data_IF_608352074238
#
_entry.id   IF_608352074238
#
_cell.length_a   1.000
_cell.length_b   1.000
_cell.length_c   1.000
_cell.angle_alpha   90.00
_cell.angle_beta   90.00
_cell.angle_gamma   90.00
#
_symmetry.space_group_name_H-M   'P 1'
#
loop_
_entity.id
_entity.type
_entity.pdbx_description
1 polymer ?
#
# COMPACT_ATOMS: atom_id res chain seq x y z
N UNK A 1 -9.31 19.18 -3.71
CA UNK A 1 -11.28 19.11 -2.90
C UNK A 1 -11.80 17.64 -3.48
N UNK A 2 -11.24 16.78 -3.58
CA UNK A 2 -11.26 15.27 -3.45
C UNK A 2 -11.78 14.38 -2.82
N UNK A 3 -10.73 14.80 -1.60
CA UNK A 3 -10.45 13.70 -0.70
C UNK A 3 -11.20 13.39 0.30
N UNK A 4 -12.72 14.12 0.90
CA UNK A 4 -13.81 13.78 1.68
C UNK A 4 -14.39 12.84 1.11
N UNK A 5 -14.52 12.30 -0.28
CA UNK A 5 -15.47 10.97 -0.89
C UNK A 5 -14.34 9.87 -0.97
N UNK A 6 -13.29 9.62 -0.85
CA UNK A 6 -12.18 8.78 -0.54
C UNK A 6 -12.44 8.29 0.53
N UNK A 7 -12.82 6.18 0.16
CA UNK A 7 -12.78 5.46 1.87
C UNK A 7 -11.57 5.53 2.28
N UNK A 8 -10.60 5.70 1.65
CA UNK A 8 -9.11 5.48 2.09
C UNK A 8 -8.92 6.53 3.34
N UNK A 9 -9.53 7.74 3.42
CA UNK A 9 -9.34 8.85 4.59
C UNK A 9 -10.07 8.01 5.55
N UNK A 10 -11.79 7.36 5.25
CA UNK A 10 -11.81 6.67 6.58
C UNK A 10 -11.54 5.61 6.92
N UNK A 11 -10.92 4.83 6.26
CA UNK A 11 -10.24 3.48 6.35
C UNK A 11 -8.40 3.61 7.47
N UNK A 12 -7.87 4.25 6.80
CA UNK A 12 -6.57 4.80 7.16
C UNK A 12 -6.31 4.73 8.69
N UNK A 13 -7.07 5.16 9.48
CA UNK A 13 -6.81 5.27 11.05
C UNK A 13 -6.76 3.37 11.47
N UNK A 14 -8.09 2.94 10.83
CA UNK A 14 -8.08 1.72 11.35
C UNK A 14 -7.48 0.49 10.36
N UNK A 15 -6.92 0.89 9.88
CA UNK A 15 -5.55 -0.04 8.48
C UNK A 15 -4.15 0.18 9.61
N UNK A 16 -3.89 1.08 10.47
CA UNK A 16 -2.59 1.05 10.86
C UNK A 16 -2.61 0.93 12.55
N UNK A 17 -3.34 1.50 13.31
CA UNK A 17 -3.48 1.71 14.82
C UNK A 17 -3.48 0.99 16.01
N UNK A 18 -3.76 -0.53 15.16
CA UNK A 18 -3.74 -1.72 15.95
C UNK A 18 -2.33 -2.56 15.29
N UNK A 19 -1.33 -1.98 14.81
CA UNK A 19 0.08 -1.95 14.48
C UNK A 19 1.00 -2.29 15.57
N UNK A 20 1.72 -3.38 15.62
CA UNK A 20 2.84 -3.36 16.97
C UNK A 20 3.89 -4.03 15.82
N UNK A 21 5.35 -3.78 16.26
CA UNK A 21 6.78 -4.16 16.61
C UNK A 21 6.98 -3.24 15.24
N UNK A 22 7.73 -3.72 14.17
CA UNK A 22 8.39 -3.74 12.30
C UNK A 22 7.70 -3.20 11.47
N UNK A 23 7.59 -2.24 11.25
CA UNK A 23 6.33 -1.93 10.19
C UNK A 23 6.52 -1.06 8.75
N UNK A 24 6.89 -1.78 7.53
CA UNK A 24 7.11 -1.04 6.47
C UNK A 24 5.50 -0.31 6.28
N UNK A 25 5.80 0.79 5.74
CA UNK A 25 4.98 1.57 4.45
C UNK A 25 5.42 2.08 3.38
N UNK A 26 4.72 1.37 2.17
CA UNK A 26 5.41 1.88 0.86
C UNK A 26 4.06 2.52 0.54
N UNK A 27 4.87 3.55 -0.04
CA UNK A 27 4.19 4.77 -1.17
C UNK A 27 3.64 6.11 0.31
N UNK A 28 4.33 5.96 1.02
CA UNK A 28 4.33 6.91 2.04
C UNK A 28 3.55 8.43 1.67
N UNK A 29 3.50 8.89 0.70
CA UNK A 29 3.13 10.15 0.05
C UNK A 29 3.29 11.64 0.57
N UNK A 30 2.83 12.10 1.09
CA UNK A 30 3.25 13.10 2.49
C UNK A 30 2.81 12.96 4.25
N UNK A 31 2.57 11.70 4.14
CA UNK A 31 2.76 11.34 5.43
C UNK A 31 1.29 10.84 6.14
N UNK A 32 0.61 10.96 5.39
CA UNK A 32 -1.06 10.79 6.14
C UNK A 32 -1.64 9.96 7.14
N UNK A 33 -0.60 8.84 6.87
CA UNK A 33 -0.56 7.76 7.81
C UNK A 33 -0.28 7.80 9.21
N UNK A 34 0.77 8.98 9.21
CA UNK A 34 2.04 8.61 10.71
C UNK A 34 1.26 9.39 11.89
N UNK A 35 0.52 9.75 11.90
CA UNK A 35 -0.42 10.46 12.83
C UNK A 35 -1.54 9.38 13.59
N UNK A 36 -1.83 8.03 12.84
CA UNK A 36 -2.57 6.98 12.87
C UNK A 36 -1.92 5.73 13.79
N UNK A 37 -0.51 5.58 13.00
CA UNK A 37 -0.14 4.33 14.21
C UNK A 37 -0.28 4.73 15.71
N UNK A 38 -0.17 3.14 16.41
CA UNK A 38 -0.10 3.19 17.58
C UNK A 38 1.73 3.07 18.07
N UNK A 39 1.67 3.71 19.66
CA UNK A 39 3.19 3.70 20.26
C UNK A 39 4.42 2.69 20.04
N UNK A 40 3.05 1.36 20.15
CA UNK A 40 4.01 0.13 19.94
C UNK A 40 4.49 -0.50 18.59
N UNK A 41 4.49 0.73 17.75
CA UNK A 41 4.63 0.74 15.99
C UNK A 41 6.23 1.40 15.74
N UNK A 42 6.95 0.49 15.19
CA UNK A 42 8.48 1.10 14.81
C UNK A 42 7.88 1.44 13.43
N UNK A 43 7.99 2.37 12.79
CA UNK A 43 7.77 2.69 11.40
C UNK A 43 9.17 3.49 10.42
N UNK A 44 9.02 2.35 9.49
CA UNK A 44 9.91 3.15 8.38
C UNK A 44 8.91 2.92 7.13
N UNK A 45 9.33 3.89 6.57
CA UNK A 45 8.28 4.11 5.28
C UNK A 45 9.18 4.77 3.99
N UNK A 46 8.79 4.42 2.31
CA UNK A 46 9.24 4.82 1.69
C UNK A 46 8.13 5.48 0.76
N UNK A 47 9.00 6.36 -0.17
CA UNK A 47 8.58 6.93 -1.11
C UNK A 47 9.11 7.45 -2.50
N UNK A 48 9.17 6.55 -3.60
CA UNK A 48 10.10 6.96 -4.86
C UNK A 48 10.06 8.47 -5.04
N UNK A 49 8.99 9.61 -5.18
CA UNK A 49 9.68 10.97 -4.88
C UNK A 49 10.13 11.64 -4.29
N UNK A 50 10.97 12.23 -4.43
CA UNK A 50 11.86 12.82 -3.46
C UNK A 50 11.53 13.87 -2.55
N UNK A 51 10.61 14.65 -3.11
CA UNK A 51 9.46 16.16 -2.94
C UNK A 51 8.72 15.59 -1.86
N UNK A 52 7.86 14.29 -2.16
CA UNK A 52 7.18 13.67 -1.61
C UNK A 52 7.71 13.20 -0.34
N UNK A 53 8.76 12.33 -0.31
CA UNK A 53 9.44 11.87 0.99
C UNK A 53 9.83 13.26 1.72
N UNK A 54 10.60 14.09 1.15
CA UNK A 54 11.11 14.89 2.09
C UNK A 54 9.89 15.65 2.99
N UNK A 55 8.83 16.04 2.08
CA UNK A 55 7.14 16.57 2.91
C UNK A 55 6.73 15.30 3.91
N UNK A 56 6.90 14.10 3.49
CA UNK A 56 6.63 13.13 4.50
C UNK A 56 7.24 12.75 5.91
N UNK A 57 8.73 13.12 5.87
CA UNK A 57 9.63 13.14 6.58
C UNK A 57 9.76 14.13 7.46
N UNK A 58 8.91 15.75 6.76
CA UNK A 58 8.63 17.05 7.68
C UNK A 58 7.16 16.23 8.14
N UNK A 59 6.44 15.88 7.90
CA UNK A 59 4.88 15.40 8.95
C UNK A 59 5.35 14.39 9.77
N UNK A 60 6.41 13.57 9.68
CA UNK A 60 6.62 12.61 10.52
C UNK A 60 7.50 13.77 12.15
N UNK A 61 7.89 14.56 11.69
CA UNK A 61 8.87 15.21 12.72
C UNK A 61 7.96 16.51 13.24
N UNK A 62 6.76 16.55 12.38
CA UNK A 62 6.19 17.58 12.84
C UNK A 62 5.06 17.19 14.25
N UNK A 63 4.84 15.43 13.78
CA UNK A 63 3.74 14.63 14.69
C UNK A 63 4.53 14.04 15.70
N UNK A 64 5.88 14.51 15.75
CA UNK A 64 6.85 14.11 16.95
C UNK A 64 6.78 12.20 16.69
N UNK A 65 6.48 11.97 15.47
CA UNK A 65 6.50 10.33 15.23
C UNK A 65 7.73 9.91 14.82
N UNK A 66 8.22 8.55 15.82
CA UNK A 66 9.78 7.81 15.23
C UNK A 66 9.46 7.05 13.40
N UNK A 67 9.04 7.79 12.60
CA UNK A 67 9.56 7.61 11.41
C UNK A 67 10.48 7.63 10.59
N UNK A 68 11.40 6.49 9.74
CA UNK A 68 12.26 6.82 8.99
C UNK A 68 11.59 7.10 7.28
N UNK A 69 11.85 8.05 6.49
CA UNK A 69 11.27 7.95 5.33
C UNK A 69 12.50 7.57 4.22
N UNK A 70 12.59 6.71 3.57
CA UNK A 70 13.72 6.43 2.28
C UNK A 70 13.09 6.93 1.30
N UNK A 71 13.99 7.27 0.30
CA UNK A 71 13.31 7.27 -1.06
C UNK A 71 13.86 6.24 -1.87
N UNK A 72 12.87 5.38 -1.99
CA UNK A 72 12.73 4.10 -2.82
C UNK A 72 11.18 4.00 -3.68
N UNK A 73 11.53 2.56 -4.68
CA UNK A 73 10.37 2.76 -5.20
C UNK A 73 10.40 1.23 -4.69
N UNK A 74 8.82 0.92 -4.72
CA UNK A 74 8.55 -0.54 -4.35
C UNK A 74 8.85 -1.68 -4.42
N UNK A 75 9.40 -1.95 -5.85
CA UNK A 75 10.18 -2.73 -6.52
C UNK A 75 11.28 -2.79 -6.38
N UNK A 76 12.53 -2.18 -5.63
CA UNK A 76 13.46 -2.32 -4.98
C UNK A 76 13.71 -1.69 -3.31
N UNK A 77 13.16 -2.30 -2.25
CA UNK A 77 12.91 -2.20 -1.21
C UNK A 77 14.64 -1.81 -0.75
N UNK A 78 15.34 -1.03 0.06
CA UNK A 78 16.27 -0.87 0.91
C UNK A 78 16.89 -1.84 2.10
N UNK A 79 16.11 -2.66 2.23
CA UNK A 79 15.29 -3.40 3.53
C UNK A 79 16.14 -4.98 3.12
N UNK A 80 16.67 -5.41 4.37
CA UNK A 80 17.01 -6.55 4.45
C UNK A 80 15.92 -7.68 4.10
N UNK A 81 15.84 -9.28 3.91
CA UNK A 81 14.89 -10.00 4.02
C UNK A 81 14.54 -10.12 5.54
N UNK A 82 13.19 -10.38 5.50
CA UNK A 82 12.59 -11.15 7.06
C UNK A 82 12.89 -9.99 8.10
N UNK A 83 12.94 -8.37 7.90
CA UNK A 83 12.64 -7.34 8.56
C UNK A 83 11.50 -6.72 9.04
N UNK A 84 10.52 -7.15 8.22
CA UNK A 84 9.20 -6.30 8.74
C UNK A 84 8.47 -7.62 9.40
N UNK A 85 7.88 -7.07 10.69
CA UNK A 85 6.14 -8.03 11.19
C UNK A 85 5.14 -7.34 10.12
N UNK A 86 4.91 -6.36 9.54
CA UNK A 86 3.87 -5.75 8.75
C UNK A 86 4.00 -4.95 7.78
N UNK A 87 3.50 -5.18 6.81
CA UNK A 87 3.65 -3.97 5.25
C UNK A 87 2.46 -3.48 5.34
N UNK A 88 2.48 -2.05 4.96
CA UNK A 88 1.05 -1.42 5.06
C UNK A 88 1.28 -0.65 3.61
N UNK A 89 0.23 -0.57 2.91
CA UNK A 89 -0.13 0.31 1.56
C UNK A 89 -1.11 1.10 1.33
N UNK A 90 -0.71 2.22 0.52
CA UNK A 90 -2.61 2.64 1.16
C UNK A 90 -2.56 3.39 -0.54
N UNK A 91 -3.22 3.05 -1.38
CA UNK A 91 -3.30 3.72 -2.86
C UNK A 91 -2.16 3.64 -3.49
N UNK A 92 -1.16 2.64 -3.83
CA UNK A 92 0.32 2.34 -4.15
C UNK A 92 0.07 1.61 -4.96
N UNK A 93 -0.31 0.26 -5.01
CA UNK A 93 -0.51 -0.90 -5.95
C UNK A 93 -0.77 -0.50 -7.20
N UNK A 94 -1.88 0.35 -7.07
CA UNK A 94 -2.23 1.05 -8.15
C UNK A 94 -1.66 1.59 -9.00
N UNK A 95 -0.84 2.05 -8.43
CA UNK A 95 0.46 3.27 -9.43
C UNK A 95 2.13 2.59 -9.50
N UNK A 96 2.35 1.70 -8.99
CA UNK A 96 3.74 0.98 -8.94
C UNK A 96 3.91 0.18 -10.41
N UNK A 97 5.19 1.00 -11.37
CA UNK A 97 5.45 -0.06 -12.23
C UNK A 97 5.14 -1.33 -12.59
N UNK A 98 5.58 -2.24 -11.86
CA UNK A 98 5.55 -3.46 -11.46
C UNK A 98 4.76 -4.30 -10.39
N UNK A 99 3.77 -4.32 -10.24
CA UNK A 99 3.24 -5.14 -9.41
C UNK A 99 3.74 -6.29 -9.06
N UNK A 100 4.00 -7.16 -9.57
CA UNK A 100 4.57 -8.44 -9.73
C UNK A 100 6.30 -8.35 -8.64
N UNK A 101 6.82 -7.60 -8.89
CA UNK A 101 8.07 -7.14 -8.77
C UNK A 101 7.81 -6.59 -7.06
N UNK A 102 7.10 -5.60 -6.99
CA UNK A 102 6.76 -4.67 -6.04
C UNK A 102 6.06 -5.90 -4.86
N UNK A 103 5.54 -6.75 -5.37
CA UNK A 103 4.88 -7.65 -4.50
C UNK A 103 5.72 -8.80 -4.07
N UNK A 104 6.72 -9.24 -5.07
CA UNK A 104 8.02 -9.92 -4.51
C UNK A 104 8.87 -9.17 -3.51
N UNK A 105 9.15 -7.97 -3.61
CA UNK A 105 10.15 -7.49 -2.57
C UNK A 105 9.29 -7.40 -1.38
N UNK A 106 7.53 -7.13 -1.49
CA UNK A 106 7.32 -7.13 0.08
C UNK A 106 7.50 -8.51 0.52
N UNK A 107 7.57 -10.06 0.01
CA UNK A 107 7.46 -10.92 -0.13
C UNK A 107 8.57 -11.31 0.77
N UNK A 108 9.52 -10.72 0.25
CA UNK A 108 11.29 -10.72 0.65
C UNK A 108 11.37 -9.67 2.15
N UNK A 109 10.83 -8.73 2.26
CA UNK A 109 11.03 -8.16 3.23
C UNK A 109 10.09 -8.94 4.73
N UNK A 110 8.76 -9.50 4.65
CA UNK A 110 8.33 -9.59 5.51
C UNK A 110 9.19 -10.77 6.15
N UNK A 111 8.76 -11.11 7.69
CA UNK A 111 9.11 -12.00 8.28
C UNK A 111 8.00 -13.26 7.55
N UNK A 112 8.53 -14.44 8.11
CA UNK A 112 7.75 -15.46 8.26
C UNK A 112 6.35 -15.68 8.58
N UNK A 113 5.32 -15.52 8.66
CA UNK A 113 4.08 -15.22 9.73
C UNK A 113 3.89 -13.64 9.26
N UNK A 114 4.40 -12.61 8.43
CA UNK A 114 4.16 -11.48 8.58
C UNK A 114 3.18 -11.15 7.58
N UNK A 115 2.47 -9.83 7.64
CA UNK A 115 1.23 -9.51 7.25
C UNK A 115 1.36 -8.34 6.11
N UNK A 116 0.90 -8.34 5.05
CA UNK A 116 0.48 -6.72 4.03
C UNK A 116 -0.30 -6.70 4.40
N UNK A 117 -0.99 -5.32 4.66
CA UNK A 117 -2.73 -4.02 4.97
C UNK A 117 -2.44 -3.82 3.37
N UNK A 118 -3.87 -3.15 2.97
CA UNK A 118 -3.86 -2.79 2.45
C UNK A 118 -5.00 -2.35 2.02
N UNK A 119 -4.96 -0.71 1.49
CA UNK A 119 -5.81 -0.11 0.96
C UNK A 119 -6.04 0.06 -0.42
N UNK A 120 -6.88 -0.09 -1.36
CA UNK A 120 -6.60 -0.40 -2.51
C UNK A 120 -7.38 -0.16 -3.77
N UNK A 121 -7.39 0.51 -4.81
CA UNK A 121 -8.13 0.44 -6.09
C UNK A 121 -8.15 -1.08 -6.53
N UNK A 122 -8.98 -1.56 -7.09
CA UNK A 122 -9.11 -2.85 -7.77
C UNK A 122 -9.86 -2.68 -8.72
N UNK A 123 -9.53 -3.42 -9.94
CA UNK A 123 -11.06 -4.01 -10.70
C UNK A 123 -11.96 -3.81 -11.01
N UNK A 124 -13.09 -2.87 -10.92
CA UNK A 124 -14.42 -3.66 -10.83
C UNK A 124 -14.41 -4.76 -11.21
N UNK A 125 -15.63 -5.52 -10.35
CA UNK A 125 -15.97 -6.95 -10.38
C UNK A 125 -16.70 -7.14 -11.40
N UNK A 126 -17.68 -6.49 -11.78
CA UNK A 126 -18.41 -6.05 -12.69
C UNK A 126 -17.94 -6.31 -14.56
N UNK A 127 -18.06 -7.15 -15.26
CA UNK A 127 -17.25 -7.25 -16.64
C UNK A 127 -17.51 -6.10 -16.89
N UNK A 128 -18.52 -5.60 -17.78
CA UNK A 128 -18.36 -4.19 -17.88
C UNK A 128 -18.19 -3.06 -17.47
N UNK A 129 -18.39 -2.74 -16.35
CA UNK A 129 -17.47 -1.72 -15.50
C UNK A 129 -16.06 -2.27 -15.62
N UNK A 130 -15.25 -2.97 -15.70
CA UNK A 130 -13.98 -3.67 -15.81
C UNK A 130 -13.12 -3.05 -17.31
N UNK A 131 -14.16 -3.29 -18.48
CA UNK A 131 -13.78 -2.91 -19.40
C UNK A 131 -13.81 -1.12 -19.34
N UNK A 132 -14.55 -0.58 -18.77
CA UNK A 132 -14.86 1.12 -19.21
C UNK A 132 -13.87 1.20 -18.32
N UNK A 133 -13.27 0.81 -17.18
CA UNK A 133 -12.00 1.33 -16.24
C UNK A 133 -10.66 0.24 -17.54
N UNK A 134 -10.99 -0.18 -17.96
CA UNK A 134 -9.65 -0.62 -19.14
C UNK A 134 -9.29 0.38 -20.06
N UNK A 135 -10.71 1.06 -20.87
CA UNK A 135 -10.66 2.04 -21.65
C UNK A 135 -9.99 3.27 -20.94
N UNK A 136 -10.60 4.02 -19.98
CA UNK A 136 -10.62 5.23 -19.36
C UNK A 136 -8.96 5.13 -18.60
N UNK A 137 -8.34 3.93 -18.28
CA UNK A 137 -6.76 3.82 -17.67
C UNK A 137 -6.02 4.80 -18.36
N UNK A 138 -5.53 4.64 -19.49
CA UNK A 138 -4.50 5.65 -20.06
C UNK A 138 -4.81 6.91 -19.92
N UNK A 139 -5.89 7.58 -20.12
CA UNK A 139 -5.85 8.84 -20.12
C UNK A 139 -5.74 9.02 -18.48
N UNK A 140 -6.34 8.38 -17.42
CA UNK A 140 -6.46 8.72 -15.98
C UNK A 140 -5.02 8.42 -15.79
N UNK A 141 -4.30 7.82 -16.11
CA UNK A 141 -2.77 7.71 -15.75
C UNK A 141 -2.20 8.84 -15.63
N UNK A 142 -2.35 9.48 -16.78
CA UNK A 142 -1.45 10.30 -17.16
C UNK A 142 -1.76 11.42 -15.99
N UNK A 143 -2.93 11.75 -14.85
CA UNK A 143 -2.97 13.10 -14.58
C UNK A 143 -3.46 11.97 -13.22
N UNK A 144 -3.54 11.21 -12.66
CA UNK A 144 -3.98 10.59 -11.73
C UNK A 144 -2.33 9.56 -11.12
N UNK A 145 -1.10 10.73 -11.46
CA UNK A 145 -0.06 9.43 -11.00
C UNK A 145 0.46 8.45 -11.39
N UNK A 146 0.34 7.99 -12.60
CA UNK A 146 0.31 6.90 -12.85
C UNK A 146 -1.00 5.47 -12.73
N UNK A 147 -1.85 6.20 -11.61
CA UNK A 147 -3.15 5.53 -11.27
C UNK A 147 -3.94 4.25 -11.98
N UNK A 148 -3.85 3.20 -12.33
CA UNK A 148 -4.90 2.38 -13.02
C UNK A 148 -5.57 2.03 -12.48
N UNK A 149 -6.96 1.93 -13.24
CA UNK A 149 -7.93 1.37 -12.50
C UNK A 149 -8.33 0.47 -13.19
N UNK A 150 -7.78 -0.37 -13.67
CA UNK A 150 -8.07 -1.86 -14.37
C UNK A 150 -7.13 -2.91 -13.35
N UNK A 151 -6.45 -2.73 -12.46
CA UNK A 151 -4.82 -3.47 -11.94
C UNK A 151 -6.14 -4.75 -10.78
N UNK A 152 -5.64 -6.13 -11.26
CA UNK A 152 -6.41 -6.97 -10.66
C UNK A 152 -5.74 -7.57 -9.30
N UNK A 153 -5.33 -6.50 -8.89
CA UNK A 153 -4.37 -6.32 -7.36
C UNK A 153 -4.66 -7.87 -6.44
N UNK A 154 -5.97 -8.09 -6.43
CA UNK A 154 -6.17 -9.12 -5.61
C UNK A 154 -6.40 -10.54 -6.42
N UNK A 155 -6.49 -11.13 -7.90
CA UNK A 155 -6.20 -11.86 -7.97
C UNK A 155 -4.17 -11.76 -8.10
N UNK A 156 -4.02 -10.79 -8.95
CA UNK A 156 -2.04 -10.75 -8.73
C UNK A 156 -1.76 -11.56 -7.11
N UNK A 157 -1.92 -11.22 -6.39
CA UNK A 157 -1.39 -11.52 -4.66
C UNK A 157 -1.98 -12.96 -4.90
N UNK A 158 -3.42 -13.66 -5.38
CA UNK A 158 -3.20 -15.06 -4.98
C UNK A 158 -2.65 -15.52 -5.78
N UNK A 159 -2.31 -14.94 -6.88
CA UNK A 159 -0.82 -16.28 -8.24
C UNK A 159 0.09 -16.18 -7.47
N UNK A 160 0.18 -15.18 -6.86
CA UNK A 160 1.81 -15.16 -6.19
C UNK A 160 1.56 -15.56 -5.01
N UNK A 161 0.65 -16.93 -4.41
CA UNK A 161 0.84 -17.69 -3.54
C UNK A 161 0.41 -16.82 -1.97
N UNK A 162 -0.39 -15.34 -2.21
CA UNK A 162 -0.98 -15.22 -1.19
C UNK A 162 -2.47 -14.96 -0.65
N UNK A 163 -2.67 -15.71 0.91
CA UNK A 163 -4.02 -15.73 1.26
C UNK A 163 -4.64 -14.65 1.69
N UNK A 164 -5.90 -13.82 0.49
CA UNK A 164 -6.13 -12.78 0.77
C UNK A 164 -7.37 -12.95 1.46
N UNK A 165 -7.61 -12.10 2.53
CA UNK A 165 -8.87 -11.74 3.03
C UNK A 165 -9.38 -10.56 2.64
N UNK A 166 -10.44 -10.15 2.18
CA UNK A 166 -10.75 -8.91 2.28
C UNK A 166 -11.98 -8.41 2.91
N UNK A 167 -11.32 -7.71 4.16
CA UNK A 167 -12.14 -6.75 5.45
C UNK A 167 -13.06 -6.01 5.05
N UNK A 168 -12.90 -4.94 3.59
CA UNK A 168 -13.78 -4.59 3.19
C UNK A 168 -14.04 -4.09 1.96
N UNK A 169 -15.29 -3.93 1.06
CA UNK A 169 -15.43 -2.95 -0.26
C UNK A 169 -15.85 -2.33 -0.33
N UNK A 170 -15.93 -1.32 -0.95
CA UNK A 170 -17.10 -0.27 -1.36
C UNK A 170 -16.69 0.09 -2.77
N UNK A 171 -17.69 -0.02 -3.59
CA UNK A 171 -16.79 0.36 -5.20
C UNK A 171 -15.56 -0.85 -6.03
N UNK A 172 -14.83 0.04 -5.82
CA UNK A 172 -13.37 -0.40 -6.70
C UNK A 172 -12.69 0.06 -5.53
N UNK A 173 -12.60 0.65 -4.08
CA UNK A 173 -11.98 -0.04 -3.28
C UNK A 173 -12.22 -0.92 -2.57
N UNK A 174 -11.05 -1.60 -2.03
CA UNK A 174 -10.69 -2.73 -1.17
C UNK A 174 -9.97 -2.29 0.32
N UNK A 175 -10.59 -2.63 1.28
CA UNK A 175 -9.34 -3.00 2.48
C UNK A 175 -9.43 -4.62 2.02
N UNK A 176 -8.14 -5.01 2.77
CA UNK A 176 -7.37 -6.06 2.69
C UNK A 176 -6.44 -6.12 3.35
N UNK A 177 -5.66 -7.43 4.01
CA UNK A 177 -4.86 -8.37 4.46
C UNK A 177 -4.71 -9.47 3.78
N UNK A 178 -3.14 -9.61 3.66
CA UNK A 178 -2.84 -11.00 3.35
C UNK A 178 -1.30 -11.70 3.82
N UNK A 179 -1.67 -12.94 3.49
CA UNK A 179 -0.44 -13.15 4.42
C UNK A 179 0.48 -14.70 3.07
N UNK A 180 1.58 -14.69 3.32
CA UNK A 180 2.04 -15.53 2.19
C UNK A 180 1.72 -16.95 2.73
N UNK A 181 1.72 -17.54 2.37
CA UNK A 181 1.66 -19.54 2.11
C UNK A 181 2.76 -20.07 1.98
N UNK A 182 3.30 -20.22 3.46
CA UNK A 182 4.48 -20.59 3.02
C UNK A 182 4.30 -22.04 2.49
N UNK A 183 4.93 -22.74 1.41
CA UNK A 183 5.67 -23.67 0.51
C UNK A 183 5.96 -24.51 1.58
N UNK A 184 5.49 -25.90 2.13
CA UNK A 184 6.26 -27.11 2.85
C UNK A 184 6.98 -27.46 2.04
#
# INVERSE_FOLDING_TARGET
MLNFLSPSATWRPNLVNHLTGDVLEIGAGTGENFGHYGPDARVWAIEPDPVRAHTAQAEANRLGASVQVDVAPAEDLPYAPDSFDHVVSSLVFCSVADQRVALGEVARVLRPGGVLHMVEHVRPANPVLGLAASVITPSWSRIAHNCHLDRPTVETLRQLGWQVEILRRRGIFVKLRAVRIESR
#
